data_IF_058817499637
#
_entry.id   IF_058817499637
#
_cell.length_a   1.000
_cell.length_b   1.000
_cell.length_c   1.000
_cell.angle_alpha   90.00
_cell.angle_beta   90.00
_cell.angle_gamma   90.00
#
_symmetry.space_group_name_H-M   'P 1'
#
loop_
_entity.id
_entity.type
_entity.pdbx_description
1 polymer ?
#
# COMPACT_ATOMS: atom_id res chain seq x y z
N UNK A 1 4.46 -3.39 -16.85
CA UNK A 1 3.95 -2.24 -17.93
C UNK A 1 2.39 -2.35 -18.07
N UNK A 2 2.34 -3.67 -18.90
CA UNK A 2 0.99 -4.05 -19.78
C UNK A 2 0.02 -4.39 -18.36
N UNK A 3 0.01 -5.12 -17.51
CA UNK A 3 -0.67 -5.50 -16.29
C UNK A 3 -1.45 -3.65 -15.77
N UNK A 4 -0.67 -2.90 -16.01
CA UNK A 4 -0.99 -1.40 -15.46
C UNK A 4 -1.63 -0.32 -16.35
N UNK A 5 -1.54 -1.02 -17.88
CA UNK A 5 -1.76 -0.52 -19.24
C UNK A 5 -0.97 1.07 -19.43
N UNK A 6 0.45 0.95 -19.19
CA UNK A 6 1.47 2.08 -18.81
C UNK A 6 2.44 1.75 -20.43
N UNK A 7 1.91 0.47 -20.92
CA UNK A 7 3.18 0.10 -22.23
C UNK A 7 2.87 1.11 -23.11
N UNK A 8 4.03 1.53 -23.79
CA UNK A 8 3.98 2.86 -24.64
C UNK A 8 3.61 4.16 -24.32
N UNK A 9 3.49 4.17 -22.91
CA UNK A 9 3.22 5.80 -22.15
C UNK A 9 4.73 6.67 -21.62
N UNK A 10 5.53 6.37 -21.85
CA UNK A 10 7.10 6.58 -21.31
C UNK A 10 6.94 6.51 -19.74
N UNK A 11 6.34 5.54 -19.79
CA UNK A 11 6.91 4.52 -18.27
C UNK A 11 7.78 3.44 -18.52
N UNK A 12 8.78 3.52 -17.33
CA UNK A 12 9.74 2.33 -16.75
C UNK A 12 9.53 1.52 -16.03
N UNK A 13 9.51 0.20 -16.11
CA UNK A 13 9.19 -0.73 -14.87
C UNK A 13 10.52 -1.28 -14.54
N UNK A 14 11.27 -0.61 -12.94
CA UNK A 14 12.31 -1.33 -12.37
C UNK A 14 12.05 -2.22 -11.50
N UNK A 15 13.23 -2.82 -11.17
CA UNK A 15 12.98 -4.31 -9.92
C UNK A 15 14.15 -3.96 -8.64
N UNK A 16 13.97 -3.32 -8.16
CA UNK A 16 15.10 -2.29 -7.17
C UNK A 16 15.60 -3.60 -5.70
N UNK A 17 16.26 -3.49 -4.75
CA UNK A 17 15.95 -3.72 -3.73
C UNK A 17 16.04 -2.61 -2.76
N UNK A 18 16.09 -2.87 -1.56
CA UNK A 18 15.64 -1.62 -0.67
C UNK A 18 14.58 -1.67 0.21
N UNK A 19 13.50 -2.18 -0.33
CA UNK A 19 11.88 -2.13 -0.22
C UNK A 19 11.18 -0.92 -0.30
N UNK A 20 10.41 -0.20 0.05
CA UNK A 20 9.21 0.76 0.16
C UNK A 20 10.60 2.00 0.82
N UNK A 21 10.86 1.35 1.97
CA UNK A 21 11.87 2.54 3.11
C UNK A 21 12.52 3.24 2.25
N UNK A 22 13.52 2.62 1.15
CA UNK A 22 14.74 3.10 0.31
C UNK A 22 13.95 4.03 -0.82
N UNK A 23 12.80 4.11 -1.16
CA UNK A 23 12.01 4.41 -1.86
C UNK A 23 11.76 6.04 -1.40
N UNK A 24 11.74 6.15 0.09
CA UNK A 24 11.00 7.35 0.50
C UNK A 24 12.14 8.32 0.45
N UNK A 25 13.66 7.67 0.18
CA UNK A 25 14.94 8.76 0.42
C UNK A 25 15.34 8.36 -1.19
N UNK A 26 14.67 7.52 -2.46
CA UNK A 26 14.99 7.89 -3.60
C UNK A 26 14.32 8.71 -4.26
N UNK A 27 12.97 9.30 -3.94
CA UNK A 27 12.10 9.80 -4.38
C UNK A 27 12.76 11.14 -3.88
N UNK A 28 12.66 11.74 -3.18
CA UNK A 28 13.35 13.11 -3.00
C UNK A 28 14.51 13.68 -3.43
N UNK A 29 15.56 12.65 -4.03
CA UNK A 29 16.89 12.23 -4.36
C UNK A 29 16.50 13.05 -5.94
N UNK A 30 15.66 11.84 -6.18
CA UNK A 30 15.63 12.21 -8.18
C UNK A 30 14.76 13.36 -8.05
N UNK A 31 13.91 13.41 -7.15
CA UNK A 31 12.60 14.86 -7.96
C UNK A 31 12.54 16.18 -7.27
N UNK A 32 13.21 15.81 -5.76
CA UNK A 32 13.25 17.24 -5.31
C UNK A 32 14.61 18.24 -5.38
N UNK A 33 14.18 19.58 -6.15
CA UNK A 33 15.14 20.17 -6.03
C UNK A 33 16.16 20.91 -4.78
N UNK A 34 17.21 21.34 -5.33
CA UNK A 34 17.79 22.19 -4.23
C UNK A 34 16.61 23.54 -3.96
N UNK A 35 16.87 23.31 -2.45
CA UNK A 35 15.78 24.51 -1.77
C UNK A 35 14.45 24.56 -2.58
N UNK A 36 13.66 22.59 -2.91
CA UNK A 36 12.64 22.84 -3.11
C UNK A 36 11.67 22.44 -2.01
N UNK A 37 10.30 22.06 -2.38
CA UNK A 37 9.23 21.52 -1.86
C UNK A 37 8.76 20.97 -2.23
N UNK A 38 8.08 19.79 -1.30
CA UNK A 38 7.14 18.27 -1.69
C UNK A 38 5.89 18.54 -0.98
N UNK A 39 5.10 18.05 -0.88
CA UNK A 39 3.79 18.26 -0.84
C UNK A 39 3.34 16.58 -0.12
N UNK A 40 3.10 16.41 0.74
CA UNK A 40 2.46 14.90 1.07
C UNK A 40 1.13 15.12 1.83
N UNK A 41 0.41 13.99 1.74
CA UNK A 41 -1.16 13.17 2.47
C UNK A 41 -0.46 12.52 4.14
N UNK A 42 -0.60 12.67 4.99
CA UNK A 42 -0.07 11.98 6.27
C UNK A 42 -1.46 11.28 6.17
N UNK A 43 -1.43 9.49 6.33
CA UNK A 43 -2.24 8.67 6.30
C UNK A 43 -2.10 7.88 7.13
N UNK A 44 -0.92 7.91 7.59
CA UNK A 44 -0.41 6.72 8.32
C UNK A 44 1.19 6.20 8.59
N UNK A 45 1.54 5.10 9.41
CA UNK A 45 3.02 5.30 9.71
C UNK A 45 3.76 5.19 8.56
N UNK A 46 3.51 4.61 6.82
CA UNK A 46 4.20 4.91 6.25
C UNK A 46 4.47 6.38 5.24
N UNK A 47 3.59 6.63 5.54
CA UNK A 47 2.90 8.32 5.10
C UNK A 47 4.06 9.10 5.87
N UNK A 48 4.31 9.22 7.22
CA UNK A 48 5.02 9.41 8.18
C UNK A 48 6.14 9.15 7.75
N UNK A 49 6.64 8.11 7.01
CA UNK A 49 7.97 7.66 7.20
C UNK A 49 8.44 8.57 6.13
N UNK A 50 7.56 8.40 4.88
CA UNK A 50 8.23 8.89 3.60
C UNK A 50 8.72 10.16 3.76
N UNK A 51 7.30 11.17 4.80
CA UNK A 51 7.53 13.01 5.30
C UNK A 51 9.26 12.74 6.20
N UNK A 52 9.50 11.92 7.05
CA UNK A 52 10.18 12.14 7.43
C UNK A 52 11.66 11.86 6.38
N UNK A 53 11.66 11.38 5.97
CA UNK A 53 13.33 11.20 5.19
C UNK A 53 13.18 11.98 3.56
N UNK A 54 11.77 12.87 3.82
CA UNK A 54 12.50 13.61 2.52
C UNK A 54 12.93 15.01 3.60
N UNK A 55 12.61 15.32 4.54
CA UNK A 55 13.18 16.83 5.37
C UNK A 55 14.45 17.14 4.91
N UNK A 56 15.33 16.09 4.90
CA UNK A 56 16.68 16.65 4.43
C UNK A 56 17.25 17.07 3.27
N UNK A 57 16.13 16.60 2.72
CA UNK A 57 16.31 16.97 0.92
C UNK A 57 15.61 18.74 0.59
N UNK A 58 14.75 19.40 1.94
CA UNK A 58 13.67 20.44 1.52
C UNK A 58 12.78 20.79 2.50
N UNK A 59 11.57 21.62 1.84
CA UNK A 59 10.41 22.13 2.46
C UNK A 59 9.61 20.87 2.42
N UNK A 60 9.10 19.99 2.96
CA UNK A 60 8.26 19.13 3.13
C UNK A 60 6.74 19.61 4.02
N UNK A 61 5.81 19.71 3.02
CA UNK A 61 4.30 20.27 3.13
C UNK A 61 3.60 19.41 3.33
N UNK A 62 2.83 19.15 4.85
CA UNK A 62 2.06 18.44 4.98
C UNK A 62 0.60 18.67 4.59
N UNK A 63 -0.38 18.70 3.35
CA UNK A 63 -1.77 19.25 2.68
C UNK A 63 -2.44 18.80 3.37
N UNK A 64 -2.35 17.38 4.37
CA UNK A 64 -3.76 16.92 5.25
C UNK A 64 -3.05 15.73 5.97
N UNK A 65 -3.83 15.80 7.30
CA UNK A 65 -3.79 14.21 8.10
C UNK A 65 -4.87 13.94 8.42
N UNK A 66 -4.69 12.77 8.86
CA UNK A 66 -5.82 12.42 9.55
C UNK A 66 -5.05 11.83 10.97
N UNK A 67 -4.01 11.81 11.84
CA UNK A 67 -3.31 11.21 12.52
C UNK A 67 -4.36 11.52 13.85
N UNK A 68 -4.51 12.65 14.22
CA UNK A 68 -5.55 12.75 15.69
C UNK A 68 -6.69 12.49 15.57
N UNK A 69 -7.24 11.57 14.26
CA UNK A 69 -7.99 10.22 14.65
C UNK A 69 -7.46 9.29 14.53
N UNK A 70 -6.57 8.89 14.57
CA UNK A 70 -5.90 7.71 14.44
C UNK A 70 -5.73 7.09 13.38
N UNK A 71 -5.38 7.97 12.26
CA UNK A 71 -5.72 7.98 10.53
C UNK A 71 -6.75 6.72 10.73
N UNK A 72 -7.70 6.90 11.03
CA UNK A 72 -9.34 6.02 10.77
C UNK A 72 -9.99 6.76 9.47
N UNK A 73 -9.74 7.24 8.94
CA UNK A 73 -10.24 7.63 7.44
C UNK A 73 -9.04 8.30 6.97
N UNK A 74 -9.48 9.06 5.59
CA UNK A 74 -8.39 9.49 4.50
C UNK A 74 -9.05 10.90 3.96
N UNK A 75 -8.19 11.89 4.27
CA UNK A 75 -8.39 13.07 4.54
C UNK A 75 -8.99 13.56 2.62
N UNK A 76 -10.06 14.57 2.62
CA UNK A 76 -10.69 14.19 1.18
C UNK A 76 -10.30 16.03 0.85
N UNK A 77 -10.53 17.02 1.82
CA UNK A 77 -10.58 18.33 1.27
C UNK A 77 -9.31 19.17 1.81
N UNK A 78 -8.36 19.14 0.87
CA UNK A 78 -6.99 19.45 0.80
C UNK A 78 -6.51 20.08 -0.49
N UNK A 79 -5.47 21.12 -0.29
CA UNK A 79 -4.61 21.47 -1.57
C UNK A 79 -3.32 21.48 -2.10
N UNK A 80 -2.81 20.65 -3.39
CA UNK A 80 -1.62 20.95 -3.52
C UNK A 80 -0.77 22.10 -4.03
N UNK A 81 -0.01 22.67 -3.29
CA UNK A 81 0.97 23.95 -3.40
C UNK A 81 1.20 23.44 -4.98
N UNK A 82 1.09 24.28 -6.15
CA UNK A 82 1.05 23.87 -7.48
C UNK A 82 3.04 24.25 -7.67
N UNK A 83 3.50 24.71 -7.20
CA UNK A 83 4.84 25.00 -6.77
C UNK A 83 5.98 23.86 -6.27
N UNK A 84 4.89 22.63 -5.57
CA UNK A 84 5.56 21.65 -5.50
C UNK A 84 6.67 20.73 -6.28
N UNK A 85 7.25 20.46 -6.15
CA UNK A 85 8.33 19.65 -7.08
C UNK A 85 7.41 17.97 -7.26
N UNK A 86 6.83 17.52 -6.26
CA UNK A 86 6.01 16.68 -6.34
C UNK A 86 5.01 16.22 -5.06
N UNK A 87 3.89 15.85 -5.24
CA UNK A 87 3.16 15.35 -4.24
C UNK A 87 3.44 14.07 -4.14
N UNK A 88 3.31 13.38 -2.69
CA UNK A 88 3.56 12.21 -2.58
C UNK A 88 1.58 10.96 -1.27
N UNK A 89 1.46 9.97 -2.07
CA UNK A 89 0.36 9.61 -0.96
C UNK A 89 0.36 8.17 -0.46
N UNK A 90 0.14 7.66 -0.19
CA UNK A 90 -0.13 6.37 0.12
C UNK A 90 -1.42 5.38 -0.31
N UNK A 91 -1.56 5.07 -1.01
CA UNK A 91 -3.35 4.56 -1.43
C UNK A 91 -3.55 3.53 -0.67
N UNK A 92 -2.60 2.64 0.04
CA UNK A 92 -3.36 1.51 1.26
C UNK A 92 -2.93 1.56 2.73
N UNK A 93 -3.35 2.07 3.83
CA UNK A 93 -2.66 1.93 5.02
C UNK A 93 -2.59 0.70 5.48
N UNK A 94 -1.81 -0.23 5.67
CA UNK A 94 -1.77 -1.36 5.90
C UNK A 94 -1.61 -1.56 7.48
N UNK A 95 -1.28 -0.75 8.41
CA UNK A 95 -1.23 -1.24 9.39
C UNK A 95 -2.60 -0.61 10.41
N UNK A 96 -3.51 0.87 9.69
CA UNK A 96 -4.68 1.25 9.72
C UNK A 96 -5.45 0.82 9.65
N UNK A 97 -5.94 0.08 8.22
CA UNK A 97 -6.65 -0.54 7.22
C UNK A 97 -7.59 0.70 6.13
N UNK A 98 -7.09 2.10 6.25
CA UNK A 98 -7.59 2.65 5.54
C UNK A 98 -7.16 2.26 3.87
N UNK A 99 -7.97 2.72 2.96
CA UNK A 99 -7.36 2.71 1.64
C UNK A 99 -7.93 4.14 0.54
N UNK A 100 -6.85 5.10 -0.38
CA UNK A 100 -7.69 5.57 -0.93
C UNK A 100 -9.02 5.53 -2.07
N UNK A 101 -9.80 5.73 -2.21
CA UNK A 101 -10.48 5.01 -3.28
C UNK A 101 -10.62 6.49 -4.34
N UNK A 102 -10.25 7.38 -4.16
CA UNK A 102 -9.83 8.26 -5.35
C UNK A 102 -8.73 9.54 -5.00
N UNK A 103 -7.67 9.84 -6.11
CA UNK A 103 -6.94 10.33 -6.37
C UNK A 103 -6.48 11.81 -6.74
N UNK A 104 -6.09 12.86 -6.50
CA UNK A 104 -6.53 13.99 -6.46
C UNK A 104 -5.86 14.41 -8.26
N UNK A 105 -6.54 15.61 -8.58
CA UNK A 105 -6.59 15.86 -9.71
C UNK A 105 -5.42 17.22 -10.07
N UNK A 106 -4.44 17.33 -10.37
CA UNK A 106 -3.37 17.75 -10.28
C UNK A 106 -2.41 18.13 -11.78
N UNK A 107 -1.19 19.35 -11.94
CA UNK A 107 -0.48 18.91 -12.25
C UNK A 107 1.23 19.26 -12.02
N UNK A 108 0.94 18.79 -10.39
CA UNK A 108 1.99 18.49 -10.06
C UNK A 108 2.51 17.26 -9.81
N UNK A 109 3.67 16.25 -10.44
CA UNK A 109 4.08 14.70 -10.36
C UNK A 109 3.77 14.15 -9.06
N UNK A 110 2.71 13.17 -9.23
CA UNK A 110 2.34 12.41 -8.55
C UNK A 110 2.78 11.56 -8.15
N UNK A 111 3.55 11.27 -6.89
CA UNK A 111 4.10 9.54 -6.62
C UNK A 111 2.82 8.76 -5.76
N UNK A 112 3.48 8.21 -5.47
CA UNK A 112 2.51 6.92 -4.38
C UNK A 112 2.92 5.41 -4.72
N UNK A 113 2.89 5.16 -2.85
CA UNK A 113 2.83 4.18 -2.45
C UNK A 113 1.91 3.23 -2.51
N UNK A 114 2.03 2.16 -3.20
CA UNK A 114 1.37 1.17 -3.52
C UNK A 114 2.14 -0.09 -3.34
N UNK A 115 2.76 -0.47 -2.10
CA UNK A 115 2.98 -1.60 -1.55
C UNK A 115 2.29 -2.33 -1.24
N UNK A 116 0.93 -2.19 -0.84
CA UNK A 116 -0.03 -3.15 -0.28
C UNK A 116 -1.14 -3.37 -1.01
N UNK A 117 -1.41 -2.65 -2.08
CA UNK A 117 -2.39 -2.66 -3.17
C UNK A 117 -2.18 -2.70 -4.46
N UNK A 118 -0.95 -2.56 -4.83
CA UNK A 118 -0.27 -3.06 -6.19
C UNK A 118 -1.21 -4.04 -7.01
N UNK A 119 -1.76 -3.84 -8.05
CA UNK A 119 -2.46 -4.94 -9.03
C UNK A 119 -3.60 -5.55 -8.21
N UNK A 120 -4.29 -4.89 -7.22
CA UNK A 120 -5.35 -5.38 -6.77
C UNK A 120 -6.30 -4.88 -6.79
N UNK A 121 -6.49 -3.70 -7.96
CA UNK A 121 -8.18 -3.46 -8.26
C UNK A 121 -7.25 -2.64 -9.79
N UNK A 122 -8.69 -2.00 -10.02
CA UNK A 122 -8.84 -1.21 -11.84
C UNK A 122 -8.48 0.08 -11.04
N UNK A 123 -7.49 1.05 -11.57
CA UNK A 123 -6.85 2.46 -11.53
C UNK A 123 -6.64 2.68 -12.80
N UNK A 124 -6.67 4.36 -13.05
CA UNK A 124 -6.07 4.75 -13.92
C UNK A 124 -4.87 5.13 -13.55
N UNK A 125 -3.48 4.39 -13.73
CA UNK A 125 -2.44 4.59 -13.16
C UNK A 125 -1.58 5.58 -13.80
N UNK A 126 -2.15 6.36 -15.39
CA UNK A 126 -1.31 7.30 -15.49
C UNK A 126 -1.57 8.12 -14.54
N UNK A 127 -2.02 8.70 -13.77
CA UNK A 127 -2.47 9.53 -13.07
C UNK A 127 -1.35 9.68 -12.02
N UNK A 128 -0.10 9.19 -11.80
CA UNK A 128 0.85 8.57 -11.35
C UNK A 128 2.31 8.71 -11.79
N UNK A 129 2.91 9.48 -11.92
CA UNK A 129 3.98 10.19 -12.21
C UNK A 129 5.42 8.55 -11.69
N UNK A 130 5.14 8.64 -10.34
CA UNK A 130 6.08 7.26 -9.83
C UNK A 130 4.95 6.71 -9.03
N UNK A 131 4.91 5.49 -9.16
CA UNK A 131 4.57 4.12 -8.35
C UNK A 131 5.66 3.25 -7.74
N UNK A 132 5.60 3.15 -6.28
CA UNK A 132 6.46 1.46 -5.75
C UNK A 132 5.65 0.84 -5.17
N UNK A 133 6.24 -0.12 -5.22
CA UNK A 133 5.65 -1.40 -3.95
C UNK A 133 7.13 -2.13 -3.98
N UNK A 134 6.67 -2.58 -2.68
CA UNK A 134 7.56 -4.04 -2.35
C UNK A 134 6.25 -4.83 -2.26
N UNK A 135 7.53 -6.14 -2.98
CA UNK A 135 6.90 -7.26 -3.86
C UNK A 135 5.94 -8.17 -2.78
N UNK A 136 6.66 -8.11 -1.06
CA UNK A 136 6.59 -9.12 -0.25
C UNK A 136 4.81 -8.92 -0.03
N UNK A 137 3.79 -8.19 -0.53
CA UNK A 137 2.45 -8.32 -0.17
C UNK A 137 1.40 -9.07 -1.69
N UNK A 138 1.65 -8.53 -2.61
CA UNK A 138 0.80 -8.50 -3.83
C UNK A 138 1.48 -9.35 -5.10
N UNK A 139 2.90 -9.43 -5.14
CA UNK A 139 3.79 -9.66 -6.00
C UNK A 139 4.48 -11.12 -6.17
N UNK A 140 4.95 -11.11 -4.12
CA UNK A 140 5.87 -12.43 -4.29
C UNK A 140 6.75 -11.90 -2.90
N UNK A 141 7.85 -12.60 -2.34
CA UNK A 141 8.52 -13.07 -1.62
C UNK A 141 9.19 -11.23 -1.69
N UNK A 142 9.74 -11.13 -0.57
CA UNK A 142 10.30 -9.73 0.05
C UNK A 142 11.76 -10.02 -0.86
N UNK A 143 12.58 -8.79 -0.86
CA UNK A 143 13.66 -8.71 -1.68
C UNK A 143 13.79 -8.03 -3.03
N UNK A 144 12.53 -7.75 -3.48
CA UNK A 144 12.06 -6.93 -4.66
C UNK A 144 11.38 -5.44 -4.69
N UNK A 145 11.53 -4.68 -5.29
CA UNK A 145 10.72 -3.29 -4.61
C UNK A 145 10.53 -3.06 -6.28
N UNK A 146 9.19 -2.80 -6.86
CA UNK A 146 8.71 -2.55 -8.14
C UNK A 146 9.17 -0.89 -8.03
N UNK A 147 9.47 -0.11 -8.95
CA UNK A 147 9.38 0.88 -9.33
C UNK A 147 8.77 1.29 -10.74
N UNK A 148 7.55 1.96 -10.66
CA UNK A 148 6.80 2.33 -12.40
C UNK A 148 7.34 4.00 -12.41
N UNK A 149 8.03 3.80 -13.13
CA UNK A 149 8.66 5.99 -13.20
C UNK A 149 8.43 6.15 -14.62
N UNK A 150 7.80 7.35 -14.61
CA UNK A 150 7.79 8.01 -15.97
C UNK A 150 9.14 8.89 -16.14
N UNK A 151 9.72 8.36 -17.06
CA UNK A 151 11.42 9.33 -18.02
C UNK A 151 10.69 10.70 -17.52
N UNK A 152 9.94 11.05 -17.87
CA UNK A 152 9.92 13.11 -18.78
C UNK A 152 9.89 13.62 -17.13
N UNK A 153 9.82 12.78 -16.30
CA UNK A 153 10.11 13.74 -15.06
C UNK A 153 11.53 13.32 -13.99
N UNK A 154 12.48 12.92 -14.69
CA UNK A 154 13.56 12.66 -13.86
C UNK A 154 14.63 13.80 -14.23
N UNK A 155 15.97 13.88 -13.90
CA UNK A 155 17.00 14.80 -14.54
C UNK A 155 16.63 16.03 -13.83
N UNK A 156 15.66 16.34 -13.63
CA UNK A 156 14.81 18.06 -12.69
C UNK A 156 15.60 18.54 -11.17
N UNK A 157 15.72 17.43 -10.65
CA UNK A 157 16.55 18.01 -9.20
C UNK A 157 17.36 18.52 -9.23
N UNK A 158 18.33 18.57 -10.09
CA UNK A 158 19.77 19.31 -10.32
C UNK A 158 21.11 19.36 -8.83
N UNK A 159 20.42 18.06 -8.29
CA UNK A 159 21.12 17.15 -7.32
C UNK A 159 22.19 16.21 -8.01
N UNK A 160 23.88 16.36 -7.26
CA UNK A 160 24.71 15.41 -7.51
C UNK A 160 23.98 13.80 -6.98
N UNK A 161 23.45 12.66 -7.88
CA UNK A 161 22.70 11.72 -6.95
C UNK A 161 23.57 10.58 -7.23
N UNK A 162 23.60 9.93 -6.23
CA UNK A 162 25.15 8.62 -5.75
C UNK A 162 24.02 7.32 -6.80
N UNK A 163 24.82 7.17 -7.55
CA UNK A 163 24.54 6.29 -8.95
C UNK A 163 23.44 4.93 -8.60
N UNK A 164 23.66 4.28 -7.25
CA UNK A 164 22.64 3.64 -6.54
C UNK A 164 21.65 3.88 -6.42
N UNK A 165 21.19 5.13 -6.49
CA UNK A 165 19.69 5.67 -5.68
C UNK A 165 19.56 6.95 -6.96
N UNK A 166 19.70 6.87 -8.35
CA UNK A 166 19.54 7.37 -9.96
C UNK A 166 18.54 6.94 -10.32
N UNK A 167 17.26 7.34 -10.30
CA UNK A 167 16.42 6.06 -11.37
C UNK A 167 17.41 5.86 -13.06
N UNK A 168 17.62 7.40 -13.49
CA UNK A 168 17.83 6.75 -14.84
C UNK A 168 19.15 6.23 -15.30
N UNK A 169 20.07 5.58 -13.58
CA UNK A 169 20.90 4.68 -14.10
C UNK A 169 20.36 3.43 -13.93
N UNK A 170 19.69 3.19 -13.07
CA UNK A 170 18.84 2.11 -13.22
C UNK A 170 17.54 1.77 -14.50
N UNK A 171 17.35 2.51 -14.83
CA UNK A 171 16.95 2.56 -16.52
C UNK A 171 17.60 2.22 -17.56
N UNK A 172 19.18 2.89 -17.32
CA UNK A 172 19.84 2.60 -18.50
C UNK A 172 20.76 1.23 -18.13
N UNK A 173 20.63 0.34 -17.26
CA UNK A 173 20.82 -0.86 -17.05
C UNK A 173 19.55 -2.01 -16.97
N UNK A 174 18.78 -1.34 -17.35
CA UNK A 174 17.51 -2.89 -16.85
C UNK A 174 17.08 -2.68 -15.34
N UNK A 175 17.25 -2.21 -15.07
CA UNK A 175 17.33 -2.53 -12.99
C UNK A 175 19.26 -3.48 -12.83
N UNK A 176 19.76 -3.67 -13.66
CA UNK A 176 20.98 -4.40 -13.58
C UNK A 176 22.05 -3.70 -13.37
N UNK A 177 21.99 -2.27 -12.11
CA UNK A 177 22.70 -1.21 -12.04
C UNK A 177 24.43 -2.00 -10.96
N UNK A 178 23.35 -2.93 -10.44
CA UNK A 178 23.52 -3.72 -9.26
C UNK A 178 23.71 -5.38 -9.84
N UNK A 179 23.66 -6.01 -9.01
CA UNK A 179 23.90 -7.71 -8.99
C UNK A 179 22.16 -7.75 -8.30
N UNK A 180 21.16 -7.89 -9.28
CA UNK A 180 19.66 -8.32 -8.52
C UNK A 180 19.35 -9.00 -8.03
N UNK A 181 18.08 -9.06 -7.05
CA UNK A 181 17.54 -10.19 -6.44
C UNK A 181 16.69 -11.17 -7.07
N UNK A 182 17.51 -11.57 -7.98
CA UNK A 182 17.12 -12.70 -8.91
C UNK A 182 16.55 -14.06 -8.61
N UNK A 183 16.13 -14.35 -7.20
CA UNK A 183 15.21 -15.03 -6.70
C UNK A 183 14.08 -14.50 -6.72
N UNK A 184 14.11 -13.19 -6.10
CA UNK A 184 12.81 -12.43 -5.61
C UNK A 184 11.80 -12.08 -7.09
N UNK A 185 12.52 -11.54 -8.44
CA UNK A 185 12.02 -11.01 -9.29
C UNK A 185 11.47 -12.27 -10.04
N UNK A 186 12.23 -13.24 -10.01
CA UNK A 186 11.79 -14.42 -11.02
C UNK A 186 9.98 -14.74 -10.39
N UNK A 187 10.03 -15.10 -8.99
CA UNK A 187 8.91 -15.29 -8.20
C UNK A 187 7.75 -14.16 -8.73
N UNK A 188 8.21 -13.28 -8.51
CA UNK A 188 7.48 -12.04 -8.65
C UNK A 188 6.94 -12.12 -10.09
N UNK A 189 7.88 -12.22 -11.18
CA UNK A 189 7.30 -13.20 -11.99
C UNK A 189 5.98 -14.09 -12.90
N UNK A 190 6.02 -15.07 -12.12
CA UNK A 190 5.53 -15.87 -11.88
C UNK A 190 4.14 -15.87 -11.17
N UNK A 191 4.01 -14.90 -10.13
CA UNK A 191 3.19 -14.25 -9.15
C UNK A 191 2.38 -13.72 -10.60
N UNK A 192 3.21 -12.30 -11.24
CA UNK A 192 2.20 -11.93 -11.98
C UNK A 192 1.48 -12.15 -13.24
N UNK A 193 2.13 -13.37 -13.80
CA UNK A 193 1.49 -14.69 -14.93
C UNK A 193 0.39 -15.35 -14.40
N UNK A 194 0.62 -15.60 -12.77
CA UNK A 194 -0.73 -16.36 -12.63
C UNK A 194 -1.98 -15.17 -12.32
N UNK A 195 -1.63 -13.96 -12.08
CA UNK A 195 -2.47 -12.76 -11.95
C UNK A 195 -2.88 -12.29 -13.41
N UNK A 196 -2.52 -12.76 -14.53
CA UNK A 196 -2.74 -12.55 -16.01
C UNK A 196 -3.35 -13.23 -16.07
N UNK A 197 -3.37 -14.59 -15.98
CA UNK A 197 -4.43 -15.71 -16.47
C UNK A 197 -5.73 -15.67 -15.11
N UNK A 198 -5.47 -15.36 -14.55
CA UNK A 198 -6.61 -15.05 -13.42
C UNK A 198 -7.21 -13.68 -14.24
N UNK A 199 -7.18 -13.23 -15.28
CA UNK A 199 -8.41 -12.53 -15.74
C UNK A 199 -7.46 -10.98 -15.50
N UNK A 200 -6.51 -10.80 -14.86
CA UNK A 200 -5.71 -9.58 -14.24
C UNK A 200 -5.96 -9.10 -13.55
N UNK A 201 -5.98 -7.52 -13.48
CA UNK A 201 -6.17 -6.67 -12.53
C UNK A 201 -7.85 -6.84 -12.13
N UNK A 202 -8.53 -6.39 -13.19
CA UNK A 202 -10.22 -7.07 -13.22
C UNK A 202 -10.81 -8.35 -12.46
N UNK A 203 -10.11 -9.41 -12.69
CA UNK A 203 -10.38 -10.51 -12.24
C UNK A 203 -10.48 -10.43 -10.57
N UNK A 204 -9.08 -10.44 -10.69
CA UNK A 204 -8.58 -10.43 -9.04
C UNK A 204 -9.37 -9.34 -8.40
N UNK A 205 -9.66 -7.96 -8.88
CA UNK A 205 -10.57 -7.15 -8.16
C UNK A 205 -11.74 -7.81 -7.66
N UNK A 206 -12.49 -8.16 -8.29
CA UNK A 206 -13.93 -9.28 -7.83
C UNK A 206 -13.57 -9.74 -6.94
N UNK A 207 -12.60 -10.79 -6.54
CA UNK A 207 -11.86 -11.56 -5.52
C UNK A 207 -11.69 -10.96 -4.52
N UNK A 208 -10.82 -9.72 -4.89
CA UNK A 208 -10.59 -9.20 -3.48
C UNK A 208 -11.95 -8.37 -2.70
N UNK A 209 -13.24 -7.87 -3.51
CA UNK A 209 -13.87 -7.08 -3.13
C UNK A 209 -15.45 -7.74 -2.62
N UNK A 210 -15.36 -9.46 -2.77
CA UNK A 210 -16.06 -10.24 -2.03
C UNK A 210 -15.23 -11.20 -0.69
N UNK A 211 -13.69 -10.65 -0.92
CA UNK A 211 -13.10 -11.03 0.20
C UNK A 211 -13.65 -9.96 1.59
N UNK A 212 -13.46 -8.49 1.08
CA UNK A 212 -13.34 -7.43 2.04
C UNK A 212 -15.05 -7.18 2.20
N UNK A 213 -16.22 -7.53 1.39
CA UNK A 213 -17.36 -7.92 1.71
C UNK A 213 -17.81 -8.58 2.64
N UNK A 214 -17.44 -10.16 2.63
CA UNK A 214 -17.65 -11.30 3.49
C UNK A 214 -17.33 -10.91 4.64
N UNK A 215 -15.72 -10.21 5.24
CA UNK A 215 -15.63 -10.24 6.47
C UNK A 215 -15.88 -8.63 6.66
N UNK A 216 -16.25 -7.89 6.19
CA UNK A 216 -16.74 -6.69 6.69
C UNK A 216 -18.25 -6.49 7.24
N UNK A 217 -18.99 -8.08 6.63
CA UNK A 217 -20.58 -7.90 6.51
C UNK A 217 -20.80 -8.69 8.30
N UNK A 218 -19.87 -9.06 8.60
CA UNK A 218 -19.77 -10.04 9.85
C UNK A 218 -19.15 -8.68 10.58
N UNK A 219 -17.97 -8.32 10.94
CA UNK A 219 -17.53 -7.43 11.55
C UNK A 219 -18.78 -6.00 12.09
N UNK A 220 -19.74 -5.91 10.53
CA UNK A 220 -20.22 -4.70 11.05
C UNK A 220 -21.82 -5.42 11.39
N UNK A 221 -22.34 -6.96 11.25
CA UNK A 221 -23.25 -7.61 12.31
C UNK A 221 -23.09 -7.97 13.32
N UNK A 222 -22.16 -8.60 14.00
CA UNK A 222 -21.74 -8.96 15.19
C UNK A 222 -21.39 -8.10 16.33
N UNK A 223 -22.26 -8.17 17.18
CA UNK A 223 -21.92 -7.32 18.22
C UNK A 223 -20.84 -7.27 19.12
N UNK A 224 -19.92 -8.23 19.03
CA UNK A 224 -19.08 -8.14 19.85
C UNK A 224 -18.15 -7.89 18.96
N UNK A 225 -17.60 -7.22 17.69
CA UNK A 225 -17.02 -6.89 16.95
C UNK A 225 -16.78 -5.20 16.78
N UNK A 226 -16.56 -4.71 16.39
CA UNK A 226 -16.27 -3.19 15.73
C UNK A 226 -15.40 -2.56 14.86
N UNK A 227 -15.36 -2.29 13.42
CA UNK A 227 -14.42 -1.73 12.47
C UNK A 227 -14.46 -0.22 12.76
N UNK A 228 -12.95 0.01 12.66
CA UNK A 228 -12.20 0.85 13.42
C UNK A 228 -11.99 2.28 12.27
N UNK A 229 -12.26 1.69 11.13
CA UNK A 229 -12.30 2.49 9.60
C UNK A 229 -13.23 3.29 9.14
N UNK A 230 -13.14 4.71 9.16
CA UNK A 230 -14.66 4.94 8.42
C UNK A 230 -15.26 4.06 6.90
N UNK A 231 -16.30 3.42 6.68
CA UNK A 231 -16.90 2.81 5.86
C UNK A 231 -16.71 3.18 4.74
N UNK A 232 -16.92 4.35 3.86
CA UNK A 232 -15.76 4.39 2.88
C UNK A 232 -14.20 4.67 2.33
N UNK A 233 -13.65 4.63 3.21
CA UNK A 233 -12.34 4.32 3.88
C UNK A 233 -11.45 3.34 4.18
N UNK A 234 -12.00 1.93 3.84
CA UNK A 234 -11.95 0.60 4.11
C UNK A 234 -11.31 0.45 3.07
N UNK A 235 -10.13 -0.37 3.68
CA UNK A 235 -9.33 -1.19 3.02
C UNK A 235 -9.99 -2.70 1.94
N UNK A 236 -9.82 -3.24 1.25
CA UNK A 236 -10.35 -4.40 0.60
C UNK A 236 -8.89 -5.41 0.65
N UNK A 237 -7.70 -4.79 1.10
CA UNK A 237 -6.50 -5.36 1.55
C UNK A 237 -6.06 -5.94 2.62
N UNK A 238 -6.64 -4.64 3.88
CA UNK A 238 -6.46 -5.08 5.22
C UNK A 238 -7.66 -4.60 5.89
N UNK A 239 -8.33 -5.50 6.55
CA UNK A 239 -9.61 -5.04 7.63
C UNK A 239 -8.84 -5.01 9.12
N UNK A 240 -9.08 -3.61 9.65
CA UNK A 240 -9.04 -3.60 11.27
C UNK A 240 -9.86 -3.42 11.72
N UNK A 241 -9.92 -4.43 13.08
CA UNK A 241 -11.10 -4.59 13.71
C UNK A 241 -10.91 -4.38 15.36
N UNK A 242 -11.91 -4.72 16.27
CA UNK A 242 -11.12 -4.68 17.44
C UNK A 242 -12.81 -5.37 18.59
N UNK A 243 -12.28 -5.88 19.64
CA UNK A 243 -13.67 -6.74 19.89
C UNK A 243 -14.50 -5.02 21.06
N UNK A 244 -15.72 -4.99 21.13
CA UNK A 244 -16.20 -4.50 21.93
C UNK A 244 -16.30 -4.33 23.67
N UNK A 245 -15.70 -5.57 23.80
CA UNK A 245 -15.54 -6.20 25.06
C UNK A 245 -14.28 -6.85 25.07
N UNK A 246 -12.95 -6.74 25.97
CA UNK A 246 -11.74 -7.36 25.99
C UNK A 246 -11.84 -8.25 26.81
N UNK A 247 -13.12 -9.03 27.80
CA UNK A 247 -13.01 -10.10 28.06
C UNK A 247 -13.18 -10.75 27.23
N UNK A 248 -13.30 -10.71 26.03
CA UNK A 248 -13.98 -11.64 24.92
C UNK A 248 -12.31 -12.74 24.38
N UNK A 249 -10.89 -11.34 24.69
CA UNK A 249 -9.84 -11.59 24.25
C UNK A 249 -9.14 -12.83 23.96
N UNK A 250 -9.04 -13.08 25.38
CA UNK A 250 -8.19 -14.75 25.58
C UNK A 250 -9.06 -15.74 24.66
N UNK A 251 -10.60 -15.78 24.67
CA UNK A 251 -11.59 -16.69 24.06
C UNK A 251 -11.08 -16.48 22.57
N UNK A 252 -11.21 -15.45 21.99
CA UNK A 252 -11.74 -15.24 20.41
C UNK A 252 -9.75 -15.59 20.12
N UNK A 253 -8.41 -15.16 20.82
CA UNK A 253 -7.47 -15.67 20.35
C UNK A 253 -7.45 -16.95 20.80
N UNK A 254 -7.68 -17.80 21.55
CA UNK A 254 -7.92 -19.16 21.78
C UNK A 254 -8.27 -20.07 20.34
N UNK A 255 -9.46 -19.17 19.73
CA UNK A 255 -10.35 -20.17 18.68
C UNK A 255 -9.67 -19.51 17.14
N UNK A 256 -9.00 -18.88 16.83
CA UNK A 256 -8.55 -18.41 15.94
C UNK A 256 -7.23 -18.93 15.73
N UNK A 257 -6.32 -19.19 16.72
CA UNK A 257 -5.09 -19.84 16.49
C UNK A 257 -5.34 -21.55 16.45
N UNK A 258 -6.46 -22.23 17.20
CA UNK A 258 -6.92 -23.32 16.70
C UNK A 258 -7.40 -23.78 15.43
N UNK A 259 -8.29 -22.86 14.54
CA UNK A 259 -8.89 -22.57 13.31
C UNK A 259 -7.46 -22.70 12.71
N UNK A 260 -6.13 -22.65 12.53
CA UNK A 260 -5.18 -22.72 12.01
C UNK A 260 -4.69 -20.93 11.73
N UNK A 261 -5.57 -20.09 12.19
CA UNK A 261 -5.14 -18.94 11.65
C UNK A 261 -3.88 -18.26 12.21
N UNK A 262 -3.09 -17.33 11.40
CA UNK A 262 -2.07 -16.90 12.24
C UNK A 262 -2.22 -15.15 11.22
N UNK A 263 -1.18 -14.25 12.65
CA UNK A 263 -0.78 -12.90 12.32
C UNK A 263 -1.55 -12.31 12.22
N UNK A 264 -2.98 -12.77 12.85
CA UNK A 264 -4.45 -11.48 12.30
C UNK A 264 -4.30 -10.42 13.84
N UNK A 265 -3.23 -10.72 14.78
CA UNK A 265 -3.18 -9.69 16.11
C UNK A 265 -2.85 -7.99 15.21
N UNK A 266 -3.90 -7.06 15.54
CA UNK A 266 -2.60 -5.79 14.99
C UNK A 266 -1.93 -5.33 15.07
N UNK A 267 -1.10 -4.16 14.97
CA UNK A 267 0.21 -3.71 14.55
C UNK A 267 0.14 -3.31 16.36
N UNK A 268 1.26 -3.43 17.12
CA UNK A 268 1.30 -3.65 18.24
C UNK A 268 1.48 -1.63 18.67
N UNK A 269 1.51 -0.98 17.82
CA UNK A 269 1.08 0.87 18.12
C UNK A 269 -0.58 1.29 18.28
N UNK A 270 -1.16 0.26 17.84
CA UNK A 270 -2.34 0.12 17.02
C UNK A 270 -3.19 -0.79 18.29
N UNK A 271 -2.75 -2.01 18.46
CA UNK A 271 -3.99 -2.86 19.14
C UNK A 271 -4.78 -3.55 18.11
N UNK A 272 -5.97 -4.87 19.01
CA UNK A 272 -7.15 -4.99 18.18
C UNK A 272 -6.24 -6.27 17.21
N UNK A 273 -7.39 -6.12 16.09
CA UNK A 273 -7.02 -7.33 15.08
C UNK A 273 -6.81 -6.68 13.56
N UNK A 274 -6.06 -7.07 12.87
CA UNK A 274 -5.94 -6.86 10.98
C UNK A 274 -6.10 -8.04 10.15
N UNK A 275 -6.82 -8.44 9.90
CA UNK A 275 -6.76 -9.54 8.74
C UNK A 275 -6.40 -8.94 7.59
N UNK A 276 -4.95 -9.69 6.76
CA UNK A 276 -4.45 -9.14 5.84
C UNK A 276 -5.02 -10.13 4.18
N UNK A 277 -5.51 -9.84 3.59
CA UNK A 277 -6.69 -10.13 2.73
C UNK A 277 -5.64 -10.04 0.94
N UNK A 278 -4.48 -10.80 1.08
CA UNK A 278 -3.75 -9.97 -0.65
C UNK A 278 -4.42 -10.99 -1.70
N UNK A 279 -3.93 -10.79 -2.58
CA UNK A 279 -4.54 -11.14 -3.93
C UNK A 279 -4.31 -12.97 -3.97
N UNK A 280 -3.37 -13.32 -3.30
CA UNK A 280 -3.56 -14.52 -3.66
C UNK A 280 -3.89 -15.38 -2.31
N UNK A 281 -4.64 -14.77 -1.28
CA UNK A 281 -5.09 -15.02 0.03
C UNK A 281 -6.79 -15.95 -0.56
N UNK A 282 -7.43 -17.20 -0.73
CA UNK A 282 -8.55 -17.14 -1.26
C UNK A 282 -9.49 -16.54 -0.42
N UNK A 283 -10.87 -16.85 -0.75
CA UNK A 283 -12.39 -16.48 0.40
C UNK A 283 -12.39 -17.13 1.31
N UNK A 284 -12.25 -18.45 0.56
CA UNK A 284 -12.35 -19.60 2.07
C UNK A 284 -11.25 -19.52 3.36
N UNK A 285 -10.72 -18.91 3.25
CA UNK A 285 -9.79 -18.62 4.43
C UNK A 285 -9.94 -17.19 5.02
N UNK A 286 -10.84 -16.85 4.44
CA UNK A 286 -11.62 -15.50 4.91
C UNK A 286 -13.02 -15.94 5.61
N UNK A 287 -13.68 -17.12 5.05
CA UNK A 287 -14.71 -18.01 5.17
C UNK A 287 -14.48 -18.25 7.06
N UNK A 288 -13.02 -18.75 7.12
CA UNK A 288 -12.78 -19.76 8.48
C UNK A 288 -12.42 -18.58 9.52
N UNK A 289 -12.25 -17.36 9.10
CA UNK A 289 -12.09 -16.26 10.27
C UNK A 289 -13.63 -15.37 10.42
N UNK A 290 -14.53 -15.43 9.40
CA UNK A 290 -16.10 -15.30 9.55
C UNK A 290 -17.00 -16.31 10.73
N UNK A 291 -16.51 -17.68 10.58
CA UNK A 291 -17.12 -18.35 11.11
C UNK A 291 -16.44 -18.72 12.72
N UNK A 292 -15.10 -18.79 12.97
CA UNK A 292 -14.08 -18.08 14.25
C UNK A 292 -15.55 -16.93 15.11
N UNK A 293 -15.54 -15.86 14.42
CA UNK A 293 -16.18 -14.73 14.76
C UNK A 293 -17.84 -15.27 15.61
N UNK A 294 -18.23 -15.84 14.23
CA UNK A 294 -19.69 -16.31 14.69
C UNK A 294 -19.52 -17.32 15.91
N UNK A 295 -18.74 -18.53 16.01
CA UNK A 295 -18.48 -19.18 17.11
C UNK A 295 -18.61 -18.41 18.14
N UNK A 296 -17.63 -17.29 18.49
CA UNK A 296 -17.41 -16.64 19.33
C UNK A 296 -18.66 -16.07 19.62
N UNK A 297 -19.27 -15.52 19.28
CA UNK A 297 -20.90 -14.65 19.45
C UNK A 297 -21.91 -15.63 20.09
N UNK A 298 -21.85 -17.01 19.31
CA UNK A 298 -22.71 -17.94 20.38
C UNK A 298 -22.37 -18.41 21.16
N UNK A 299 -21.21 -18.57 21.33
CA UNK A 299 -20.32 -19.23 23.37
C UNK A 299 -20.57 -17.86 24.41
N UNK A 300 -21.01 -16.70 23.48
CA UNK A 300 -20.67 -15.49 24.49
C UNK A 300 -22.16 -14.93 25.14
N UNK A 301 -23.28 -15.91 24.71
CA UNK A 301 -24.78 -15.82 25.04
C UNK A 301 -25.16 -16.52 26.18
#
# INVERSE_FOLDING_TARGET
LELLGLEGKGYQALFLQGGASLEFLMVPYNLMKVDGKAAYLDTGTWASGAIKEAKPFGETVVVASSKESNYTFIPKDYSIPTDANYFHCTSNNTIFGTQMKSFPETNVPVVCDMSSDIFSRTLDFSKFDIIYAGAQKNMGPAGTTLVVVKEEILGKSGRNIPGILNYEQHISKESMYNTPPVFAVYTSLLTLQWLKNKGGIAGIEKENEAKAALLYAEIDRNPLFKGVVATEDRSTMNATFTLNNEAHQETFDAMWKAAGISGINGHRSVGGYRASMYNALPIESVQVLVDVMKELEKSAQ
#
